data_IF_401717332501
#
_entry.id   IF_401717332501
#
_cell.length_a   1.000
_cell.length_b   1.000
_cell.length_c   1.000
_cell.angle_alpha   90.00
_cell.angle_beta   90.00
_cell.angle_gamma   90.00
#
_symmetry.space_group_name_H-M   'P 1'
#
loop_
_entity.id
_entity.type
_entity.pdbx_description
1 polymer ?
#
# COMPACT_ATOMS: atom_id res chain seq x y z
N UNK A 1 22.16 56.57 35.89
CA UNK A 1 20.69 56.25 36.62
C UNK A 1 19.92 56.62 35.13
N UNK A 2 19.53 55.26 34.47
CA UNK A 2 18.43 55.21 34.14
C UNK A 2 18.35 53.70 33.77
N UNK A 3 17.45 52.88 34.42
CA UNK A 3 16.72 51.76 33.92
C UNK A 3 16.07 51.51 33.24
N UNK A 4 16.10 50.53 32.63
CA UNK A 4 15.40 49.91 31.45
C UNK A 4 14.86 48.36 31.76
N UNK A 5 13.43 48.72 32.21
CA UNK A 5 12.84 47.32 32.21
C UNK A 5 12.31 46.38 30.99
N UNK A 6 12.56 45.63 31.53
CA UNK A 6 12.40 44.04 30.11
C UNK A 6 11.53 43.35 30.34
N UNK A 7 10.08 43.75 30.39
CA UNK A 7 8.76 43.03 30.06
C UNK A 7 9.02 41.54 29.44
N UNK A 8 8.99 40.48 30.74
CA UNK A 8 8.69 39.29 29.92
C UNK A 8 7.49 38.96 29.59
N UNK A 9 6.98 38.28 28.60
CA UNK A 9 5.56 37.99 28.03
C UNK A 9 5.57 36.36 28.88
N UNK A 10 4.45 35.78 29.34
CA UNK A 10 4.24 34.55 29.49
C UNK A 10 3.93 33.48 28.45
N UNK A 11 4.98 32.28 28.03
CA UNK A 11 4.19 31.53 26.83
C UNK A 11 3.43 30.69 27.05
N UNK A 12 1.93 30.62 26.54
CA UNK A 12 0.89 30.17 26.38
C UNK A 12 1.26 28.71 26.03
N UNK A 13 1.82 27.53 27.02
CA UNK A 13 2.09 26.38 26.38
C UNK A 13 0.60 25.55 25.56
N UNK A 14 0.52 25.26 24.80
CA UNK A 14 -0.83 24.60 24.15
C UNK A 14 -0.73 23.22 24.16
N UNK A 15 -1.36 23.03 25.71
CA UNK A 15 -1.49 21.31 26.02
C UNK A 15 -2.57 20.78 25.09
N UNK A 16 -1.87 20.42 23.58
CA UNK A 16 -2.62 19.16 22.80
C UNK A 16 -3.17 18.44 23.84
N UNK A 17 -4.68 17.94 24.32
CA UNK A 17 -5.25 17.04 24.98
C UNK A 17 -5.53 16.37 23.96
N UNK A 18 -4.77 15.26 22.97
CA UNK A 18 -5.80 14.03 22.90
C UNK A 18 -6.77 13.17 23.88
N UNK A 19 -8.01 12.80 23.15
CA UNK A 19 -8.84 12.46 23.57
C UNK A 19 -8.57 10.87 24.30
N UNK A 20 -8.05 10.37 25.61
CA UNK A 20 -7.80 9.30 25.73
C UNK A 20 -8.62 8.08 25.22
N UNK A 21 -9.87 8.46 24.87
CA UNK A 21 -11.29 7.70 25.00
C UNK A 21 -11.15 6.90 23.39
N UNK A 22 -10.97 6.80 22.74
CA UNK A 22 -9.56 6.53 21.40
C UNK A 22 -8.86 5.32 21.48
N UNK A 23 -8.16 5.40 22.21
CA UNK A 23 -7.34 4.59 22.87
C UNK A 23 -7.58 3.32 23.26
N UNK A 24 -8.58 3.50 24.26
CA UNK A 24 -9.25 2.34 25.13
C UNK A 24 -10.46 1.81 24.29
N UNK A 25 -10.85 2.04 23.18
CA UNK A 25 -11.74 1.48 22.09
C UNK A 25 -11.28 0.16 21.06
N UNK A 26 -9.56 0.95 20.64
CA UNK A 26 -9.00 0.19 20.15
C UNK A 26 -8.33 -0.81 20.98
N UNK A 27 -8.23 -0.98 22.66
CA UNK A 27 -7.81 -1.53 23.14
C UNK A 27 -8.59 -3.13 23.44
N UNK A 28 -9.90 -2.67 23.40
CA UNK A 28 -10.88 -3.48 23.71
C UNK A 28 -11.52 -4.57 22.71
N UNK A 29 -11.15 -3.60 21.43
CA UNK A 29 -11.43 -4.45 19.96
C UNK A 29 -10.59 -5.36 19.56
N UNK A 30 -9.36 -4.73 20.16
CA UNK A 30 -8.36 -5.71 20.05
C UNK A 30 -8.11 -6.78 20.77
N UNK A 31 -8.30 -6.69 21.79
CA UNK A 31 -8.59 -8.39 22.93
C UNK A 31 -9.94 -8.78 22.57
N UNK A 32 -10.88 -8.55 21.85
CA UNK A 32 -12.29 -9.18 21.62
C UNK A 32 -11.45 -9.83 20.14
N UNK A 33 -10.75 -9.48 19.30
CA UNK A 33 -10.51 -9.98 18.15
C UNK A 33 -9.45 -11.32 18.37
N UNK A 34 -8.15 -10.64 19.54
CA UNK A 34 -7.62 -11.76 19.78
C UNK A 34 -8.03 -13.23 20.69
N UNK A 35 -8.89 -12.75 21.20
CA UNK A 35 -9.65 -13.83 21.58
C UNK A 35 -10.84 -14.99 20.68
N UNK A 36 -11.05 -14.83 19.75
CA UNK A 36 -12.08 -14.88 18.12
C UNK A 36 -10.97 -15.42 17.75
N UNK A 37 -9.30 -15.07 17.14
CA UNK A 37 -8.45 -16.10 16.42
C UNK A 37 -7.81 -17.13 17.13
N UNK A 38 -7.53 -16.66 18.57
CA UNK A 38 -7.11 -17.77 19.58
C UNK A 38 -8.01 -19.32 19.38
N UNK A 39 -9.48 -19.07 19.56
CA UNK A 39 -10.33 -19.62 19.45
C UNK A 39 -10.41 -21.01 18.14
N UNK A 40 -9.25 -20.54 17.10
CA UNK A 40 -9.18 -21.27 15.78
C UNK A 40 -7.54 -21.84 15.86
N UNK A 41 -7.01 -21.71 16.76
CA UNK A 41 -5.28 -22.21 16.26
C UNK A 41 -5.41 -23.34 17.29
N UNK A 42 -4.58 -24.05 16.48
CA UNK A 42 -3.66 -25.58 16.76
C UNK A 42 -2.88 -26.10 18.31
N UNK A 43 -3.12 -26.82 18.63
CA UNK A 43 -2.16 -26.73 19.91
C UNK A 43 -1.25 -26.88 20.14
N UNK A 44 -0.42 -25.84 19.53
CA UNK A 44 1.55 -26.49 20.38
C UNK A 44 1.53 -25.09 20.63
N UNK A 45 1.45 -25.02 21.76
CA UNK A 45 1.38 -24.31 22.78
C UNK A 45 2.58 -23.65 23.55
N UNK A 46 3.40 -23.88 23.85
CA UNK A 46 4.41 -23.46 25.08
C UNK A 46 5.61 -22.17 24.40
N UNK A 47 5.76 -21.61 22.95
CA UNK A 47 6.69 -20.14 22.90
C UNK A 47 5.01 -19.18 22.88
N UNK A 48 4.16 -19.21 22.98
CA UNK A 48 2.86 -18.44 22.41
C UNK A 48 2.42 -17.98 23.92
N UNK A 49 2.49 -18.77 25.11
CA UNK A 49 1.40 -18.17 26.15
C UNK A 49 2.32 -17.65 27.27
N UNK A 50 3.72 -17.48 27.02
CA UNK A 50 5.10 -16.43 27.52
C UNK A 50 4.98 -15.13 27.11
N UNK A 51 4.46 -15.28 26.53
CA UNK A 51 4.24 -13.73 25.33
C UNK A 51 2.84 -12.69 25.66
N UNK A 52 1.91 -14.03 26.02
CA UNK A 52 0.08 -13.18 25.61
C UNK A 52 0.11 -12.83 27.58
N UNK A 53 0.62 -13.98 28.00
CA UNK A 53 0.86 -13.52 29.60
C UNK A 53 0.92 -12.27 30.07
N UNK A 54 2.32 -11.42 29.30
CA UNK A 54 2.57 -10.43 29.50
C UNK A 54 1.71 -9.15 29.07
N UNK A 55 0.58 -9.17 28.54
CA UNK A 55 -0.26 -8.43 27.77
C UNK A 55 -1.21 -8.54 28.94
N UNK A 56 -1.45 -9.79 28.69
CA UNK A 56 -2.89 -9.46 29.75
C UNK A 56 -2.84 -8.68 31.48
N UNK A 57 -2.05 -8.48 31.55
CA UNK A 57 -1.36 -8.14 32.94
C UNK A 57 -1.41 -6.43 33.17
N UNK A 58 -1.25 -5.88 31.91
CA UNK A 58 -1.50 -4.43 31.47
C UNK A 58 -3.01 -4.02 30.83
N UNK A 59 -4.38 -4.82 30.99
CA UNK A 59 -5.34 -4.49 30.26
C UNK A 59 -6.47 -3.91 31.31
N UNK A 60 -6.42 -4.62 32.67
CA UNK A 60 -7.69 -4.86 33.71
C UNK A 60 -8.29 -3.57 34.35
N UNK A 61 -8.04 -2.50 34.02
CA UNK A 61 -8.53 -1.42 34.52
C UNK A 61 -9.08 -0.27 33.69
N UNK A 62 -10.77 -0.37 33.89
CA UNK A 62 -11.81 0.78 33.03
C UNK A 62 -12.64 0.50 31.82
N UNK A 63 -13.99 1.36 32.64
CA UNK A 63 -15.28 0.85 32.51
C UNK A 63 -15.75 2.04 31.95
N UNK A 64 -16.14 1.90 30.67
CA UNK A 64 -17.46 3.29 29.97
C UNK A 64 -18.38 2.95 28.84
N UNK A 65 -19.64 3.59 28.90
CA UNK A 65 -21.06 3.41 28.49
C UNK A 65 -20.82 4.58 26.92
N UNK A 66 -21.25 4.25 26.40
CA UNK A 66 -21.58 4.81 24.88
C UNK A 66 -22.97 5.24 24.51
N UNK A 67 -23.13 6.30 23.37
CA UNK A 67 -24.07 7.07 23.40
C UNK A 67 -24.51 6.85 21.61
N UNK A 68 -25.72 6.59 21.13
CA UNK A 68 -25.60 6.60 19.90
C UNK A 68 -25.73 7.63 18.83
N UNK A 69 -25.08 7.39 17.37
CA UNK A 69 -25.20 8.37 16.21
C UNK A 69 -25.74 8.01 15.05
N UNK A 70 -27.05 9.06 14.53
CA UNK A 70 -27.50 8.86 13.62
C UNK A 70 -26.84 9.91 12.08
N UNK A 71 -27.18 9.04 11.29
CA UNK A 71 -26.31 9.51 9.59
C UNK A 71 -27.22 10.21 8.67
N UNK A 72 -26.87 11.70 8.62
CA UNK A 72 -27.34 12.16 7.59
C UNK A 72 -26.94 11.80 6.00
N UNK A 73 -27.56 12.22 4.69
CA UNK A 73 -27.52 11.10 3.42
C UNK A 73 -26.91 11.89 2.61
N UNK A 74 -25.63 12.48 1.89
CA UNK A 74 -24.96 12.48 0.79
C UNK A 74 -25.05 12.18 -0.34
N UNK A 75 -25.25 13.27 -1.51
CA UNK A 75 -25.40 13.39 -3.13
C UNK A 75 -24.77 12.20 -3.52
N UNK A 76 -25.34 11.95 -4.26
CA UNK A 76 -24.74 10.89 -5.41
C UNK A 76 -23.04 11.38 -6.13
N UNK A 77 -22.01 10.51 -6.00
CA UNK A 77 -20.72 10.16 -6.80
C UNK A 77 -21.16 10.21 -8.20
N UNK A 78 -20.40 10.76 -8.77
CA UNK A 78 -20.71 10.75 -10.41
C UNK A 78 -20.34 9.19 -10.84
N UNK A 79 -20.85 8.28 -11.67
CA UNK A 79 -20.47 7.33 -11.94
C UNK A 79 -19.14 7.46 -12.71
N UNK A 80 -18.00 7.06 -12.50
CA UNK A 80 -16.94 6.63 -13.61
C UNK A 80 -17.65 6.05 -14.96
N UNK A 81 -17.88 6.97 -16.41
CA UNK A 81 -17.93 6.40 -17.72
C UNK A 81 -16.74 5.06 -17.43
N UNK A 82 -17.21 3.86 -17.17
CA UNK A 82 -16.89 2.77 -17.94
C UNK A 82 -16.98 2.74 -19.20
N UNK A 83 -16.36 2.81 -20.05
CA UNK A 83 -16.48 2.57 -21.56
C UNK A 83 -15.60 1.02 -22.24
N UNK A 84 -17.29 0.56 -22.04
CA UNK A 84 -17.89 -1.16 -21.68
C UNK A 84 -17.31 -2.10 -23.35
N UNK A 85 -16.15 -1.01 -23.55
CA UNK A 85 -15.85 -1.63 -25.46
C UNK A 85 -14.41 -1.72 -25.98
N UNK A 86 -13.56 -1.93 -25.07
CA UNK A 86 -12.21 -2.18 -25.49
C UNK A 86 -11.19 -3.41 -24.87
N UNK A 87 -11.83 -3.94 -24.27
CA UNK A 87 -10.95 -5.12 -23.50
C UNK A 87 -11.22 -6.41 -23.63
N UNK A 88 -11.44 -6.77 -24.87
CA UNK A 88 -11.02 -8.18 -25.43
C UNK A 88 -10.01 -8.60 -26.47
N UNK A 89 -9.01 -7.65 -26.58
CA UNK A 89 -7.88 -8.51 -27.03
C UNK A 89 -6.61 -8.35 -26.40
N UNK A 90 -6.41 -8.82 -25.23
CA UNK A 90 -4.81 -8.85 -24.53
C UNK A 90 -4.46 -9.81 -25.44
N UNK A 91 -3.49 -9.85 -26.30
CA UNK A 91 -2.81 -11.25 -27.15
C UNK A 91 -2.41 -11.71 -25.85
N UNK A 92 -2.28 -13.25 -26.43
CA UNK A 92 -1.84 -14.13 -25.38
C UNK A 92 -0.83 -14.03 -25.70
N UNK A 93 0.04 -13.42 -24.39
CA UNK A 93 1.24 -13.52 -24.15
C UNK A 93 2.32 -14.46 -24.19
N UNK A 94 3.41 -14.91 -25.04
CA UNK A 94 4.04 -15.95 -24.66
C UNK A 94 4.79 -15.31 -23.35
N UNK A 95 4.70 -15.55 -22.15
CA UNK A 95 5.65 -15.60 -21.17
C UNK A 95 6.89 -16.58 -21.02
N UNK A 96 8.25 -15.88 -21.60
CA UNK A 96 9.66 -17.09 -21.54
C UNK A 96 9.71 -17.18 -19.89
N UNK A 97 9.48 -18.46 -19.91
CA UNK A 97 9.32 -18.95 -18.39
C UNK A 97 11.32 -18.84 -17.65
N UNK A 98 12.41 -18.57 -18.49
CA UNK A 98 13.19 -18.40 -18.29
C UNK A 98 13.62 -16.28 -17.27
N UNK A 99 12.56 -15.56 -18.37
CA UNK A 99 12.86 -14.55 -17.85
C UNK A 99 11.83 -14.14 -16.93
N UNK A 100 10.15 -14.40 -16.99
CA UNK A 100 9.47 -14.38 -15.91
C UNK A 100 8.77 -15.30 -15.26
N UNK A 101 7.90 -15.30 -14.35
CA UNK A 101 7.09 -16.13 -13.77
C UNK A 101 5.86 -14.83 -13.25
N UNK A 102 4.78 -15.05 -13.20
CA UNK A 102 3.41 -14.55 -12.96
C UNK A 102 2.54 -15.26 -12.28
N UNK A 103 1.99 -14.76 -10.84
CA UNK A 103 1.78 -15.69 -9.91
C UNK A 103 0.25 -14.80 -9.30
N UNK A 104 -0.85 -15.18 -9.24
CA UNK A 104 -1.92 -14.82 -8.01
C UNK A 104 -1.91 -15.18 -6.82
N UNK A 105 -1.81 -14.73 -6.09
CA UNK A 105 -1.96 -14.87 -4.29
C UNK A 105 -3.21 -14.19 -4.46
N UNK A 106 -4.16 -15.03 -3.52
CA UNK A 106 -5.95 -14.82 -3.25
C UNK A 106 -6.17 -14.86 -2.04
N UNK A 107 -6.88 -13.72 -1.29
CA UNK A 107 -7.57 -13.62 -0.44
C UNK A 107 -8.95 -13.47 -0.67
N UNK A 108 -9.54 -13.57 -1.81
CA UNK A 108 -10.84 -13.27 -2.38
C UNK A 108 -12.23 -14.20 -1.72
N UNK A 109 -11.80 -15.60 -1.38
CA UNK A 109 -12.60 -16.11 -1.15
C UNK A 109 -12.76 -15.99 1.02
N UNK A 110 -11.86 -15.07 1.26
CA UNK A 110 -11.54 -14.77 2.64
C UNK A 110 -12.80 -13.81 2.87
N UNK A 111 -12.73 -13.36 4.12
CA UNK A 111 -13.79 -12.24 4.52
C UNK A 111 -13.17 -11.04 4.29
N UNK A 112 -14.24 -9.57 4.06
CA UNK A 112 -13.40 -8.67 3.62
C UNK A 112 -12.99 -8.02 4.32
N UNK A 113 -12.92 -8.32 5.49
CA UNK A 113 -12.48 -7.54 7.02
C UNK A 113 -12.10 -9.10 7.93
N UNK A 114 -10.97 -8.13 8.44
CA UNK A 114 -10.12 -9.23 9.72
C UNK A 114 -8.97 -8.18 9.93
N UNK A 115 -8.99 -8.75 11.37
CA UNK A 115 -8.02 -7.72 12.13
C UNK A 115 -6.47 -8.03 12.39
N UNK A 116 -6.66 -10.07 11.96
CA UNK A 116 -5.31 -10.90 12.21
C UNK A 116 -5.83 -12.20 10.84
N UNK A 117 -4.03 -12.39 10.86
CA UNK A 117 -4.01 -13.57 10.34
C UNK A 117 -3.36 -14.85 11.03
N UNK A 118 -3.06 -16.14 10.77
CA UNK A 118 -3.00 -17.03 11.22
C UNK A 118 -1.46 -16.94 10.39
N UNK A 119 -0.43 -16.49 10.93
CA UNK A 119 1.03 -16.60 10.50
C UNK A 119 1.82 -18.11 9.87
N UNK A 120 1.24 -18.96 10.12
CA UNK A 120 1.62 -20.60 9.75
C UNK A 120 0.85 -20.79 8.72
N UNK A 121 -0.41 -20.61 8.49
CA UNK A 121 -1.55 -20.70 7.71
C UNK A 121 -2.20 -19.40 7.12
N UNK A 122 -2.22 -18.42 6.77
CA UNK A 122 -2.70 -17.12 6.31
C UNK A 122 -4.06 -17.72 5.59
N UNK A 123 -4.19 -18.69 4.92
CA UNK A 123 -5.64 -18.93 4.12
C UNK A 123 -5.43 -18.29 3.17
N UNK A 124 -4.48 -17.89 2.79
CA UNK A 124 -3.67 -17.61 0.97
C UNK A 124 -4.13 -18.65 -0.52
N UNK A 125 -4.49 -18.76 -1.07
CA UNK A 125 -4.70 -19.00 -2.40
C UNK A 125 -3.58 -18.85 -3.41
N UNK A 126 -3.46 -20.06 -4.25
CA UNK A 126 -2.17 -19.55 -5.18
C UNK A 126 -2.38 -20.02 -6.52
N UNK A 127 -1.90 -19.14 -7.46
CA UNK A 127 -2.33 -19.78 -9.46
C UNK A 127 -1.00 -19.18 -10.07
N UNK A 128 -0.70 -19.86 -10.86
CA UNK A 128 0.49 -19.64 -11.71
C UNK A 128 -0.25 -19.50 -13.26
N UNK A 129 0.19 -18.44 -13.74
CA UNK A 129 0.12 -18.63 -15.15
C UNK A 129 0.91 -19.62 -15.96
N UNK A 130 0.62 -20.10 -16.88
CA UNK A 130 1.50 -21.13 -18.27
C UNK A 130 0.70 -20.75 -19.01
N UNK A 131 1.31 -21.65 -20.14
CA UNK A 131 0.87 -21.81 -21.33
C UNK A 131 -0.14 -22.19 -21.93
N UNK A 132 -0.85 -23.30 -20.95
CA UNK A 132 -2.55 -23.38 -20.71
C UNK A 132 -3.45 -22.39 -19.96
N UNK A 133 -2.86 -20.92 -19.30
CA UNK A 133 -3.53 -20.09 -18.72
C UNK A 133 -3.30 -20.49 -16.99
N UNK A 134 -4.15 -19.88 -16.25
CA UNK A 134 -3.78 -19.81 -14.80
C UNK A 134 -4.36 -20.93 -13.86
N UNK A 135 -3.43 -21.56 -13.67
CA UNK A 135 -3.50 -23.03 -13.11
C UNK A 135 -2.86 -23.06 -11.38
N UNK A 136 -3.59 -23.83 -11.28
CA UNK A 136 -3.42 -23.55 -9.16
C UNK A 136 -2.10 -24.40 -8.93
N UNK A 137 -1.58 -23.91 -7.91
CA UNK A 137 -0.21 -24.29 -7.50
C UNK A 137 0.15 -24.28 -5.81
N UNK A 138 0.71 -24.58 -5.74
CA UNK A 138 1.15 -24.52 -4.02
C UNK A 138 1.78 -23.18 -3.64
N UNK A 139 1.38 -22.89 -2.59
CA UNK A 139 1.60 -20.95 -2.24
C UNK A 139 3.18 -21.07 -2.05
N UNK A 140 3.47 -21.98 -1.27
CA UNK A 140 5.07 -22.22 -1.42
C UNK A 140 5.73 -22.30 -1.73
N UNK A 141 5.18 -22.66 -3.48
CA UNK A 141 6.25 -22.39 -5.07
C UNK A 141 6.14 -21.23 -5.53
N UNK A 142 5.69 -20.15 -5.21
CA UNK A 142 5.55 -19.06 -4.97
C UNK A 142 6.31 -18.36 -4.51
N UNK A 143 6.54 -18.58 -2.88
CA UNK A 143 7.80 -18.09 -2.28
C UNK A 143 9.14 -18.94 -1.98
N UNK A 144 9.18 -20.01 -3.35
CA UNK A 144 10.88 -20.36 -2.82
C UNK A 144 11.92 -19.20 -3.17
N UNK A 145 12.72 -19.42 -2.80
CA UNK A 145 13.75 -18.08 -2.42
C UNK A 145 14.64 -18.56 -3.57
N UNK A 146 15.11 -18.13 -4.58
CA UNK A 146 16.21 -17.97 -5.44
C UNK A 146 16.44 -16.72 -5.70
N UNK A 147 17.33 -16.45 -7.21
CA UNK A 147 17.83 -15.34 -7.75
C UNK A 147 17.12 -14.43 -8.28
N UNK A 148 15.52 -14.64 -8.36
CA UNK A 148 14.83 -14.00 -8.81
C UNK A 148 14.51 -13.07 -8.13
N UNK A 149 14.16 -12.00 -8.95
CA UNK A 149 13.49 -10.47 -8.62
C UNK A 149 12.89 -10.88 -7.96
N UNK A 150 11.76 -10.41 -6.46
CA UNK A 150 10.13 -10.52 -6.60
C UNK A 150 9.57 -9.42 -6.34
N UNK A 151 8.53 -8.73 -7.01
CA UNK A 151 7.72 -8.15 -7.14
C UNK A 151 6.08 -8.34 -6.93
N UNK A 152 6.33 -7.83 -5.72
CA UNK A 152 4.63 -7.39 -5.05
C UNK A 152 3.96 -6.45 -5.63
N UNK A 153 2.71 -6.92 -6.26
CA UNK A 153 1.79 -5.98 -7.04
C UNK A 153 0.55 -6.21 -6.29
N UNK A 154 -0.10 -5.09 -5.39
CA UNK A 154 -1.70 -4.97 -5.04
C UNK A 154 -2.38 -3.86 -6.38
N UNK A 155 -3.24 -4.54 -6.55
CA UNK A 155 -4.76 -4.02 -7.77
C UNK A 155 -5.58 -3.10 -6.60
N UNK A 156 -6.03 -1.74 -7.44
CA UNK A 156 -6.79 -0.84 -6.62
C UNK A 156 -8.48 -1.68 -6.90
N UNK A 157 -9.17 -0.80 -6.18
CA UNK A 157 -10.61 -0.97 -5.70
C UNK A 157 -11.16 -1.62 -7.48
N UNK A 158 -12.54 -1.97 -6.99
CA UNK A 158 -13.10 -2.13 -8.17
C UNK A 158 -12.63 -2.76 -9.18
N UNK A 159 -12.15 -3.99 -8.34
CA UNK A 159 -11.55 -5.15 -9.77
C UNK A 159 -11.99 -6.61 -9.52
N UNK A 160 -12.83 -7.17 -10.85
CA UNK A 160 -13.13 -8.41 -10.52
C UNK A 160 -11.67 -9.17 -10.90
N UNK A 161 -12.11 -10.67 -10.40
CA UNK A 161 -10.72 -11.52 -10.46
C UNK A 161 -10.31 -11.49 -11.97
N UNK A 162 -11.16 -11.59 -13.01
CA UNK A 162 -10.36 -11.81 -14.03
C UNK A 162 -9.88 -10.52 -14.46
N UNK A 163 -10.40 -9.48 -14.12
CA UNK A 163 -9.95 -7.88 -14.57
C UNK A 163 -8.41 -7.56 -13.44
N UNK A 164 -7.93 -8.34 -12.28
CA UNK A 164 -6.86 -8.44 -11.73
C UNK A 164 -6.18 -9.10 -12.52
N UNK A 165 -6.45 -10.18 -12.87
CA UNK A 165 -5.42 -10.98 -13.62
C UNK A 165 -5.15 -10.74 -15.03
N UNK A 166 -5.66 -10.11 -16.16
CA UNK A 166 -5.64 -9.08 -16.86
C UNK A 166 -4.70 -8.14 -16.70
N UNK A 167 -4.83 -7.26 -15.10
CA UNK A 167 -3.54 -6.39 -15.02
C UNK A 167 -2.39 -6.94 -14.00
N UNK A 168 -1.86 -7.64 -13.90
CA UNK A 168 -1.36 -8.43 -13.60
C UNK A 168 -0.19 -8.71 -14.98
N UNK A 169 -1.30 -9.58 -16.18
CA UNK A 169 -0.22 -9.68 -17.43
C UNK A 169 0.06 -8.27 -18.07
N UNK A 170 -0.70 -7.53 -18.03
CA UNK A 170 -0.28 -5.94 -18.63
C UNK A 170 1.07 -5.51 -18.24
N UNK A 171 0.85 -5.69 -16.63
CA UNK A 171 2.49 -5.54 -15.95
C UNK A 171 3.39 -5.96 -16.19
N UNK A 172 2.90 -7.24 -16.78
CA UNK A 172 4.10 -8.35 -16.68
C UNK A 172 4.60 -7.98 -18.25
N UNK A 173 3.86 -7.34 -19.03
CA UNK A 173 4.27 -7.22 -20.20
C UNK A 173 5.00 -5.90 -20.11
N UNK A 174 5.14 -4.93 -19.14
CA UNK A 174 5.72 -3.47 -19.47
C UNK A 174 6.97 -4.22 -18.89
N UNK A 175 6.77 -5.31 -17.38
CA UNK A 175 7.92 -5.27 -17.11
C UNK A 175 9.07 -6.23 -17.82
N UNK A 176 8.49 -7.21 -18.75
CA UNK A 176 9.54 -8.12 -19.39
C UNK A 176 10.18 -7.54 -20.75
N UNK A 177 9.23 -6.41 -21.27
CA UNK A 177 10.20 -5.48 -22.40
C UNK A 177 11.05 -4.73 -22.15
N UNK A 178 11.43 -4.58 -20.58
CA UNK A 178 11.72 -3.65 -20.35
C UNK A 178 13.37 -5.05 -19.30
N UNK A 179 13.09 -5.62 -18.87
CA UNK A 179 13.67 -6.58 -17.64
C UNK A 179 14.95 -7.17 -18.28
N UNK A 180 16.06 -6.99 -17.92
CA UNK A 180 17.41 -7.70 -18.15
C UNK A 180 17.81 -9.26 -17.49
N UNK A 181 16.72 -9.20 -15.93
CA UNK A 181 17.16 -10.00 -15.12
C UNK A 181 15.99 -11.08 -15.09
N UNK A 182 15.54 -12.04 -14.94
CA UNK A 182 14.84 -12.99 -14.10
C UNK A 182 13.91 -12.21 -13.32
N UNK A 183 12.35 -12.55 -13.19
CA UNK A 183 11.74 -11.95 -11.99
C UNK A 183 10.82 -13.03 -12.01
N UNK A 184 10.09 -12.83 -10.71
CA UNK A 184 8.19 -13.29 -10.40
C UNK A 184 7.51 -12.09 -9.77
N UNK A 185 6.66 -11.98 -10.88
CA UNK A 185 5.52 -11.24 -10.46
C UNK A 185 4.61 -11.67 -9.21
N UNK A 186 4.40 -11.83 -8.06
CA UNK A 186 3.37 -12.34 -7.16
C UNK A 186 1.92 -10.74 -7.39
N UNK A 187 0.81 -11.04 -7.74
CA UNK A 187 -0.04 -10.39 -7.74
C UNK A 187 -0.86 -10.41 -6.65
N UNK A 188 -1.16 -9.92 -5.43
CA UNK A 188 -2.16 -10.24 -4.07
C UNK A 188 -3.44 -9.90 -4.73
N UNK A 189 -4.20 -10.38 -4.94
CA UNK A 189 -5.93 -10.27 -5.58
C UNK A 189 -6.89 -10.72 -4.42
N UNK A 190 -7.01 -9.36 -4.17
CA UNK A 190 -8.42 -8.87 -2.97
C UNK A 190 -9.41 -8.45 -3.01
N UNK A 191 -10.58 -9.39 -2.03
CA UNK A 191 -12.47 -8.91 -2.76
C UNK A 191 -12.43 -6.90 -2.21
N UNK A 192 -12.27 -6.88 -4.02
CA UNK A 192 -12.54 -5.57 -4.44
C UNK A 192 -13.86 -5.42 -5.48
N UNK A 193 -14.33 -6.32 -5.67
CA UNK A 193 -15.55 -6.07 -6.32
C UNK A 193 -16.37 -5.10 -6.31
N UNK A 194 -17.28 -4.43 -6.70
CA UNK A 194 -18.12 -3.62 -6.88
C UNK A 194 -19.50 -3.88 -6.06
N UNK A 195 -19.79 -3.12 -4.95
CA UNK A 195 -21.36 -3.76 -4.69
C UNK A 195 -22.32 -2.53 -4.76
N UNK A 196 -23.59 -3.13 -4.62
CA UNK A 196 -24.68 -1.99 -5.42
C UNK A 196 -24.58 -0.07 -4.77
N UNK A 197 -24.12 -0.22 -3.32
CA UNK A 197 -24.00 1.11 -2.99
C UNK A 197 -22.57 2.16 -2.89
N UNK A 198 -22.62 2.29 -3.84
CA UNK A 198 -21.38 3.32 -4.46
C UNK A 198 -20.57 4.02 -2.95
N UNK A 199 -21.06 4.82 -2.40
CA UNK A 199 -20.43 5.33 -1.26
C UNK A 199 -19.98 4.68 0.09
N UNK A 200 -21.14 3.44 0.35
CA UNK A 200 -20.37 2.56 1.88
C UNK A 200 -19.65 1.40 1.22
N UNK A 201 -19.32 0.81 -0.37
CA UNK A 201 -18.88 0.32 -1.08
C UNK A 201 -17.38 1.11 -0.66
N UNK A 202 -17.06 2.12 -1.56
CA UNK A 202 -15.57 3.28 -1.18
C UNK A 202 -15.14 2.75 0.03
N UNK A 203 -15.64 3.13 1.56
CA UNK A 203 -15.43 3.26 2.53
C UNK A 203 -15.39 1.76 3.09
N UNK A 204 -15.70 1.16 3.00
CA UNK A 204 -15.90 -0.43 3.19
C UNK A 204 -14.75 -1.34 2.42
N UNK A 205 -14.23 -1.04 1.34
CA UNK A 205 -13.29 -1.30 0.18
C UNK A 205 -12.04 -1.01 0.94
N UNK A 206 -11.69 0.44 1.15
CA UNK A 206 -10.96 1.29 2.04
C UNK A 206 -10.28 0.15 3.08
N UNK A 207 -10.93 -0.04 3.96
CA UNK A 207 -11.15 -1.07 4.88
C UNK A 207 -10.40 -2.00 4.47
N UNK A 208 -10.93 -2.79 3.77
CA UNK A 208 -10.72 -4.31 3.56
C UNK A 208 -9.26 -4.10 2.45
N UNK A 209 -9.05 -2.89 2.00
CA UNK A 209 -7.49 -2.97 1.43
C UNK A 209 -6.55 -2.50 2.48
N UNK A 210 -7.34 -2.00 3.41
CA UNK A 210 -5.94 -2.10 4.99
C UNK A 210 -5.83 -2.79 5.61
N UNK A 211 -6.87 -4.10 5.64
CA UNK A 211 -6.41 -5.34 6.15
C UNK A 211 -5.89 -6.40 5.24
N UNK A 212 -5.33 -6.05 3.92
CA UNK A 212 -4.53 -6.58 2.79
C UNK A 212 -3.19 -6.16 3.66
N UNK A 213 -2.64 -5.43 4.21
CA UNK A 213 -1.06 -4.87 4.90
C UNK A 213 -1.09 -6.18 5.76
N UNK A 214 -1.71 -6.56 6.31
CA UNK A 214 -1.64 -8.29 6.88
C UNK A 214 -0.86 -9.04 5.94
N UNK A 215 -1.59 -9.52 5.20
CA UNK A 215 -1.33 -10.26 3.98
C UNK A 215 0.60 -9.86 3.80
N UNK A 216 0.40 -8.67 3.01
CA UNK A 216 1.65 -7.79 2.37
C UNK A 216 2.70 -8.05 3.23
N UNK A 217 2.32 -7.74 4.75
CA UNK A 217 3.56 -7.83 5.94
C UNK A 217 3.55 -9.42 5.81
N UNK A 218 2.59 -10.29 5.81
CA UNK A 218 3.45 -12.17 5.56
C UNK A 218 4.02 -11.91 4.73
N UNK A 219 3.68 -11.60 3.46
CA UNK A 219 4.81 -11.96 2.62
C UNK A 219 6.04 -11.44 2.68
N UNK A 220 6.40 -10.51 3.04
CA UNK A 220 7.67 -9.39 3.35
C UNK A 220 8.25 -10.58 4.63
N UNK A 221 7.69 -10.90 5.42
CA UNK A 221 7.91 -12.28 6.28
C UNK A 221 8.83 -12.99 6.13
N UNK A 222 7.91 -14.22 4.83
CA UNK A 222 8.20 -15.27 4.13
C UNK A 222 9.33 -14.73 3.18
N UNK A 223 9.74 -13.53 2.77
CA UNK A 223 10.77 -13.28 1.27
C UNK A 223 11.64 -12.47 2.46
N UNK A 224 11.79 -12.44 4.07
CA UNK A 224 13.12 -12.15 4.77
C UNK A 224 14.55 -12.14 4.03
N UNK A 225 14.48 -13.37 3.36
CA UNK A 225 16.21 -13.77 3.36
C UNK A 225 16.13 -13.54 1.57
N UNK A 226 14.89 -13.49 1.48
CA UNK A 226 15.19 -12.91 -0.78
C UNK A 226 15.82 -11.86 -0.66
N UNK A 227 16.90 -11.75 -1.22
CA UNK A 227 17.83 -10.87 -1.79
C UNK A 227 17.27 -9.43 -1.97
N UNK A 228 16.16 -9.56 -3.25
CA UNK A 228 15.93 -8.54 -3.81
C UNK A 228 14.26 -8.61 -3.84
N UNK A 229 13.63 -7.60 -3.19
CA UNK A 229 12.19 -7.41 -3.51
C UNK A 229 11.76 -6.25 -3.61
N UNK A 230 10.81 -5.97 -4.33
CA UNK A 230 9.91 -4.76 -5.01
C UNK A 230 8.48 -4.69 -4.65
N UNK A 231 7.58 -3.69 -4.93
CA UNK A 231 6.39 -3.17 -4.29
C UNK A 231 5.89 -2.68 -5.35
N UNK A 232 4.58 -2.73 -5.73
CA UNK A 232 3.65 -1.74 -6.26
C UNK A 232 2.61 -1.86 -6.12
N UNK A 233 1.94 -0.74 -5.62
CA UNK A 233 0.41 -0.13 -5.34
C UNK A 233 -0.23 0.17 -5.89
N UNK A 234 -1.07 0.36 -6.75
CA UNK A 234 -2.55 1.29 -7.29
C UNK A 234 -3.64 1.32 -6.69
N UNK A 235 -3.97 2.78 -6.33
CA UNK A 235 -4.90 2.92 -6.05
C UNK A 235 -4.86 2.54 -4.21
N UNK A 236 -6.37 2.06 -3.95
CA UNK A 236 -6.51 1.51 -2.42
C UNK A 236 -5.29 0.15 -2.47
N UNK A 237 -5.37 -0.34 -3.74
CA UNK A 237 -3.78 -1.54 -3.02
C UNK A 237 -2.37 -0.82 -2.79
N UNK A 238 -2.36 0.45 -2.64
CA UNK A 238 -0.97 0.84 -2.08
C UNK A 238 -1.43 1.52 -0.64
N UNK A 239 -2.66 1.58 -0.05
CA UNK A 239 -2.50 1.42 1.12
C UNK A 239 -2.44 -0.27 2.04
N UNK A 240 -2.35 -1.67 0.91
CA UNK A 240 -2.06 -2.99 2.01
C UNK A 240 -0.58 -2.67 1.58
N UNK A 241 -0.15 -1.67 0.58
CA UNK A 241 1.59 -1.87 0.30
C UNK A 241 2.05 -1.12 1.60
N UNK A 242 1.70 0.11 1.63
CA UNK A 242 2.53 0.83 2.75
C UNK A 242 2.28 0.36 4.76
N UNK A 243 1.21 -0.43 4.44
CA UNK A 243 0.32 -0.61 5.39
C UNK A 243 1.19 -1.79 6.19
N UNK A 244 1.24 -2.62 5.03
CA UNK A 244 2.21 -4.00 5.03
C UNK A 244 4.13 -3.46 5.33
N UNK A 245 4.76 -3.09 4.76
CA UNK A 245 5.66 -2.31 5.31
C UNK A 245 5.90 -1.79 6.45
N UNK A 246 4.53 -1.14 7.45
CA UNK A 246 4.94 -0.57 8.25
C UNK A 246 4.57 -1.56 9.27
N UNK A 247 3.63 -2.77 9.18
CA UNK A 247 3.86 -3.49 10.37
C UNK A 247 5.09 -4.96 10.21
N UNK A 248 5.62 -4.74 8.96
CA UNK A 248 6.70 -5.45 8.75
C UNK A 248 8.29 -4.88 9.92
N UNK A 249 7.79 -3.12 9.43
CA UNK A 249 8.86 -2.46 9.78
C UNK A 249 8.71 -2.36 11.62
N UNK A 250 7.75 -3.52 11.73
CA UNK A 250 7.32 -3.11 13.48
C UNK A 250 6.25 -1.73 13.65
N UNK A 251 5.68 -1.47 13.09
CA UNK A 251 4.23 -0.50 13.22
C UNK A 251 3.70 -0.97 13.80
N UNK A 252 2.48 -0.35 14.19
CA UNK A 252 1.03 -0.99 14.55
C UNK A 252 0.16 -0.44 14.30
N UNK A 253 -0.93 -0.97 13.51
CA UNK A 253 -2.26 -0.20 12.70
C UNK A 253 -3.68 -0.68 13.52
N UNK A 254 -3.87 0.50 14.23
CA UNK A 254 -5.11 0.10 15.28
C UNK A 254 -6.10 -0.80 14.85
N UNK A 255 -6.55 -1.90 15.59
CA UNK A 255 -7.63 -3.19 15.29
C UNK A 255 -6.71 -4.16 14.31
N UNK A 256 -5.26 -3.98 13.66
CA UNK A 256 -4.86 -5.23 13.53
C UNK A 256 -3.74 -5.80 14.81
N UNK A 257 -3.75 -7.34 14.43
CA UNK A 257 -2.71 -8.01 15.24
C UNK A 257 -1.63 -8.78 14.29
N UNK A 258 -0.49 -8.23 14.06
CA UNK A 258 0.43 -8.88 13.16
C UNK A 258 1.37 -9.75 13.77
N UNK A 259 1.84 -10.58 13.40
CA UNK A 259 2.57 -11.55 14.57
C UNK A 259 3.96 -12.21 13.35
N UNK A 260 4.52 -11.01 13.61
CA UNK A 260 6.06 -11.64 12.65
C UNK A 260 7.14 -12.98 13.22
N UNK A 261 7.14 -13.78 11.97
CA UNK A 261 7.73 -15.09 12.10
C UNK A 261 9.37 -15.36 12.15
N UNK A 262 9.61 -13.76 11.43
CA UNK A 262 11.19 -13.85 11.20
C UNK A 262 11.62 -12.69 12.19
N UNK A 263 12.83 -12.42 12.23
CA UNK A 263 13.30 -11.61 12.86
C UNK A 263 13.39 -9.96 12.30
N UNK A 264 12.94 -9.82 11.08
CA UNK A 264 12.38 -8.88 10.31
C UNK A 264 13.44 -8.54 9.07
N UNK A 265 13.55 -7.53 8.77
CA UNK A 265 14.24 -6.92 7.34
C UNK A 265 15.87 -7.10 7.92
N UNK A 266 16.59 -8.01 7.29
CA UNK A 266 17.95 -8.12 7.99
C UNK A 266 18.87 -6.62 7.99
N UNK A 267 18.37 -6.38 6.06
CA UNK A 267 19.33 -4.83 6.08
C UNK A 267 18.09 -3.68 5.81
N UNK A 268 19.09 -2.21 6.35
CA UNK A 268 18.47 -1.23 5.78
C UNK A 268 18.06 -1.46 4.34
N UNK A 269 16.98 0.01 3.56
CA UNK A 269 16.97 -0.01 2.44
C UNK A 269 16.85 -1.48 1.43
N UNK A 270 16.16 -2.14 1.87
CA UNK A 270 16.05 -3.48 1.15
C UNK A 270 14.78 -3.67 0.50
N UNK A 271 14.11 -2.94 0.25
CA UNK A 271 12.49 -2.56 -0.78
C UNK A 271 12.68 -1.12 -1.84
N UNK A 272 12.13 -1.72 -3.25
CA UNK A 272 12.07 -0.59 -4.06
C UNK A 272 10.57 -0.64 -4.51
N UNK A 273 9.79 0.61 -3.84
CA UNK A 273 8.71 0.88 -3.84
C UNK A 273 7.84 1.62 -4.65
N UNK A 274 6.79 1.24 -5.61
CA UNK A 274 6.08 2.17 -6.27
C UNK A 274 4.80 2.25 -6.22
N UNK A 275 4.16 3.47 -5.93
CA UNK A 275 2.93 3.84 -5.38
C UNK A 275 1.77 4.31 -6.99
N UNK A 276 0.96 3.98 -7.58
CA UNK A 276 0.54 4.71 -8.41
C UNK A 276 -0.50 5.29 -8.15
N UNK A 277 -0.77 6.30 -8.34
CA UNK A 277 -2.23 6.95 -7.93
C UNK A 277 -2.95 6.65 -6.64
N UNK A 278 -2.28 6.90 -5.41
CA UNK A 278 -2.22 6.40 -3.99
C UNK A 278 -3.82 6.45 -3.20
N UNK A 279 -4.06 5.81 -3.01
CA UNK A 279 -5.95 6.36 -2.33
C UNK A 279 -5.81 6.09 -0.98
N UNK A 280 -4.39 6.89 -0.23
CA UNK A 280 -4.31 7.07 1.30
C UNK A 280 -3.79 8.50 1.39
N UNK A 281 -3.72 9.07 2.80
CA UNK A 281 -3.51 9.87 3.16
C UNK A 281 -1.70 10.61 2.76
N UNK A 282 -1.94 12.05 2.13
CA UNK A 282 -0.93 12.51 1.77
C UNK A 282 0.25 12.22 2.86
N UNK A 283 -0.16 12.78 4.18
CA UNK A 283 0.96 12.75 4.98
C UNK A 283 1.42 11.56 6.54
N UNK A 284 0.47 9.82 5.84
CA UNK A 284 0.50 8.35 6.43
C UNK A 284 2.03 7.88 6.71
N UNK A 285 3.22 8.70 5.47
CA UNK A 285 4.18 8.09 5.40
C UNK A 285 5.00 9.33 6.15
N UNK A 286 4.31 10.20 6.81
CA UNK A 286 5.17 11.38 7.67
C UNK A 286 5.58 10.56 9.08
N UNK A 287 6.53 11.11 9.86
CA UNK A 287 7.14 10.62 10.52
C UNK A 287 6.12 10.59 11.94
N UNK A 288 4.85 11.28 11.91
CA UNK A 288 3.62 11.03 12.90
C UNK A 288 2.36 10.41 12.29
N UNK A 289 2.50 10.14 11.04
CA UNK A 289 1.57 9.37 10.41
C UNK A 289 0.97 8.01 10.49
N UNK A 290 -0.26 7.76 9.77
CA UNK A 290 -1.08 6.55 9.97
C UNK A 290 0.38 5.19 9.74
N UNK A 291 0.98 5.13 9.04
CA UNK A 291 2.40 4.13 8.24
C UNK A 291 3.82 5.00 8.37
N UNK A 292 4.32 5.61 9.23
CA UNK A 292 5.43 6.37 10.13
C UNK A 292 6.02 4.92 9.30
N UNK A 293 6.21 4.08 9.98
CA UNK A 293 7.49 2.98 9.91
C UNK A 293 7.56 2.63 8.45
N UNK A 294 6.31 2.75 7.35
CA UNK A 294 6.67 1.88 6.38
C UNK A 294 8.44 2.77 4.71
N UNK A 295 8.43 3.53 5.71
CA UNK A 295 9.89 3.87 5.27
C UNK A 295 11.28 3.14 5.46
N UNK A 296 11.23 2.84 6.67
CA UNK A 296 12.14 2.59 7.59
C UNK A 296 13.37 1.36 6.79
N UNK A 297 12.84 0.25 5.76
CA UNK A 297 13.80 -0.34 5.23
C UNK A 297 13.22 -0.20 3.33
N UNK A 298 12.91 0.92 3.31
CA UNK A 298 12.84 1.11 1.78
C UNK A 298 14.10 1.82 1.38
N UNK A 299 14.74 1.11 -0.15
CA UNK A 299 15.68 1.89 -0.51
C UNK A 299 15.37 2.79 -1.27
N UNK A 300 13.94 2.86 -2.40
CA UNK A 300 13.65 3.94 -3.22
C UNK A 300 12.17 3.81 -2.93
N UNK A 301 11.40 4.94 -2.93
CA UNK A 301 10.22 4.97 -3.54
C UNK A 301 9.56 6.21 -4.87
N UNK A 302 9.01 5.54 -5.35
CA UNK A 302 8.88 6.84 -6.64
C UNK A 302 7.01 6.77 -6.33
N UNK A 303 6.45 7.67 -6.32
CA UNK A 303 5.18 7.89 -6.54
C UNK A 303 4.64 8.48 -7.81
N UNK A 304 3.39 7.94 -8.86
CA UNK A 304 2.92 8.45 -9.95
C UNK A 304 1.56 9.04 -8.91
N UNK A 305 1.64 10.70 -9.29
CA UNK A 305 0.23 10.98 -8.45
C UNK A 305 -0.68 11.85 -10.17
N UNK A 306 -1.46 12.48 -10.16
CA UNK A 306 -2.45 13.46 -11.09
C UNK A 306 -3.38 14.30 -9.95
N UNK A 307 -2.52 15.19 -9.86
CA UNK A 307 -3.99 16.36 -9.74
C UNK A 307 -4.92 16.87 -10.46
N UNK A 308 -4.63 16.37 -11.61
CA UNK A 308 -6.44 16.38 -12.37
C UNK A 308 -7.54 15.53 -11.69
N UNK A 309 -6.83 13.89 -11.03
CA UNK A 309 -7.74 13.00 -10.72
C UNK A 309 -9.50 13.04 -10.37
N UNK A 310 -9.95 13.37 -11.03
CA UNK A 310 -11.44 13.40 -10.64
C UNK A 310 -11.74 12.37 -9.10
N UNK A 311 -11.40 11.35 -8.92
CA UNK A 311 -11.60 10.44 -7.94
C UNK A 311 -11.15 10.80 -6.91
N UNK A 312 -9.81 10.60 -6.75
CA UNK A 312 -8.84 10.94 -6.09
C UNK A 312 -9.23 12.35 -5.20
N UNK A 313 -9.75 13.19 -5.92
CA UNK A 313 -9.94 14.90 -5.68
C UNK A 313 -10.82 15.12 -4.80
N UNK A 314 -11.95 13.86 -4.73
CA UNK A 314 -12.96 13.28 -4.01
C UNK A 314 -12.67 11.89 -2.66
N UNK A 315 -11.36 12.21 -2.38
CA UNK A 315 -11.02 11.49 -1.51
C UNK A 315 -11.33 11.71 -0.03
N UNK A 316 -11.38 13.33 0.33
CA UNK A 316 -11.88 14.03 1.64
C UNK A 316 -13.00 13.53 1.84
N UNK A 317 -13.56 13.26 1.05
CA UNK A 317 -15.11 12.53 1.59
C UNK A 317 -15.02 10.79 1.93
N UNK A 318 -13.81 10.22 2.23
CA UNK A 318 -13.99 8.94 2.98
C UNK A 318 -13.92 8.86 4.48
N UNK A 319 -13.45 10.39 5.02
CA UNK A 319 -13.09 10.67 6.16
C UNK A 319 -13.81 12.02 6.33
N UNK A 320 -14.86 12.46 6.92
CA UNK A 320 -15.33 13.93 6.82
C UNK A 320 -14.92 14.75 8.18
N UNK A 321 -14.16 14.30 9.10
CA UNK A 321 -13.54 15.15 9.97
C UNK A 321 -12.26 14.89 9.77
N UNK A 322 -11.76 14.11 9.30
CA UNK A 322 -10.02 14.31 8.81
C UNK A 322 -9.96 15.61 7.66
N UNK A 323 -11.12 14.97 6.54
CA UNK A 323 -10.83 15.66 5.00
C UNK A 323 -9.64 14.96 4.58
N UNK A 324 -9.35 14.30 4.63
CA UNK A 324 -7.94 13.52 3.89
C UNK A 324 -7.70 14.01 2.59
N UNK A 325 -6.39 14.27 2.14
CA UNK A 325 -5.89 14.54 0.40
C UNK A 325 -5.41 13.26 0.37
N UNK A 326 -5.52 12.32 -0.71
CA UNK A 326 -4.63 11.59 -1.16
C UNK A 326 -3.31 11.74 -2.19
N UNK A 327 -2.55 10.99 -1.42
CA UNK A 327 -1.68 11.25 -1.82
C UNK A 327 -0.99 11.13 -3.54
N UNK A 328 -2.06 9.52 -4.18
CA UNK A 328 -2.00 10.19 -5.55
C UNK A 328 -2.87 11.23 -6.27
N UNK A 329 -3.22 12.01 -5.75
CA UNK A 329 -3.56 13.45 -6.50
C UNK A 329 -2.90 14.41 -6.25
N UNK A 330 -2.13 14.86 -4.76
CA UNK A 330 -1.55 15.95 -4.51
C UNK A 330 -0.16 15.70 -4.15
N UNK A 331 0.88 13.82 -4.08
CA UNK A 331 1.94 13.80 -3.57
C UNK A 331 2.02 13.71 -2.14
N UNK A 332 2.96 13.50 -1.60
CA UNK A 332 3.20 12.74 -0.43
C UNK A 332 3.82 14.06 0.36
N UNK A 333 3.69 14.58 1.67
CA UNK A 333 4.18 15.79 2.30
C UNK A 333 4.74 15.16 3.83
N UNK A 334 5.19 15.77 4.46
CA UNK A 334 5.72 15.66 6.00
C UNK A 334 7.14 14.83 5.47
N UNK A 335 7.66 15.04 4.71
CA UNK A 335 8.89 13.59 4.48
C UNK A 335 10.13 14.49 4.31
N UNK A 336 9.96 15.63 5.22
CA UNK A 336 11.17 16.50 5.23
C UNK A 336 12.15 16.16 6.82
N UNK A 337 13.67 15.34 5.73
CA UNK A 337 14.10 15.11 6.96
C UNK A 337 14.58 13.40 6.70
N UNK A 338 13.61 12.81 5.75
CA UNK A 338 14.34 11.93 4.84
C UNK A 338 15.35 12.48 3.77
N UNK A 339 16.30 12.28 3.92
CA UNK A 339 17.36 12.54 3.01
C UNK A 339 16.74 11.57 1.99
N UNK A 340 16.89 12.72 0.87
CA UNK A 340 16.76 12.97 -0.36
C UNK A 340 15.44 13.21 -1.11
N UNK A 341 14.25 14.15 -0.25
CA UNK A 341 13.15 14.20 -1.08
C UNK A 341 13.10 15.03 -2.51
N UNK A 342 13.23 15.11 -3.30
CA UNK A 342 13.31 15.51 -4.65
C UNK A 342 11.66 16.13 -5.40
N UNK A 343 11.48 17.42 -5.15
CA UNK A 343 10.51 18.07 -5.28
C UNK A 343 10.32 18.24 -7.17
N UNK A 344 9.50 17.73 -7.67
CA UNK A 344 9.69 17.74 -9.13
C UNK A 344 9.41 19.16 -9.70
N UNK A 345 8.98 20.19 -9.06
CA UNK A 345 9.29 21.56 -9.86
C UNK A 345 10.43 22.23 -9.02
N UNK A 346 11.44 21.75 -8.79
CA UNK A 346 12.86 22.28 -8.82
C UNK A 346 13.69 21.88 -9.97
N UNK A 347 13.99 22.99 -11.00
CA UNK A 347 14.17 22.75 -11.89
C UNK A 347 16.08 23.00 -11.46
N UNK A 348 16.43 21.68 -11.44
CA UNK A 348 18.25 21.85 -10.93
C UNK A 348 18.56 20.67 -11.05
N UNK A 349 20.28 19.97 -11.20
CA UNK A 349 20.52 19.07 -11.19
C UNK A 349 20.88 17.65 -9.98
N UNK A 350 19.98 18.53 -8.93
CA UNK A 350 20.08 17.59 -7.49
C UNK A 350 19.61 16.57 -7.79
N UNK A 351 18.31 15.64 -8.61
CA UNK A 351 17.34 15.07 -8.66
C UNK A 351 17.49 14.09 -8.48
N UNK A 352 19.00 13.50 -8.42
CA UNK A 352 19.34 12.09 -8.75
C UNK A 352 19.69 10.93 -7.21
N UNK A 353 19.71 11.55 -6.49
CA UNK A 353 19.84 10.69 -4.78
C UNK A 353 18.97 11.04 -4.14
N UNK A 354 17.82 11.15 -4.66
CA UNK A 354 16.35 11.50 -3.94
C UNK A 354 15.95 9.62 -3.45
N UNK A 355 15.81 9.05 -2.22
CA UNK A 355 15.46 8.03 -1.98
C UNK A 355 13.55 7.86 -1.88
N UNK A 356 13.01 9.29 -2.72
CA UNK A 356 11.26 9.83 -2.64
C UNK A 356 11.55 10.55 -3.94
N UNK A 357 11.09 9.97 -4.88
CA UNK A 357 10.71 10.82 -6.24
C UNK A 357 9.22 10.66 -6.48
N UNK A 358 8.65 12.39 -7.06
CA UNK A 358 7.07 12.03 -7.03
C UNK A 358 6.89 12.77 -8.12
N UNK A 359 5.97 11.99 -9.35
CA UNK A 359 5.93 13.03 -10.96
C UNK A 359 4.02 12.88 -11.06
N UNK A 360 4.06 14.12 -10.96
CA UNK A 360 2.47 14.25 -11.66
C UNK A 360 2.32 14.02 -12.97
N UNK A 361 1.51 12.90 -12.89
CA UNK A 361 1.18 12.13 -14.71
C UNK A 361 -0.09 13.58 -15.41
N UNK A 362 -0.64 14.34 -14.64
CA UNK A 362 -1.84 14.60 -14.86
C UNK A 362 -2.07 15.39 -16.16
N UNK A 363 -0.73 16.13 -16.97
CA UNK A 363 -0.36 16.48 -18.00
C UNK A 363 -0.60 15.86 -19.12
N UNK A 364 -0.29 14.34 -18.83
CA UNK A 364 0.08 12.63 -20.08
C UNK A 364 -1.17 12.57 -20.04
N UNK A 365 -2.01 11.93 -18.51
CA UNK A 365 -2.63 10.91 -18.83
C UNK A 365 -4.39 12.04 -18.36
N UNK A 366 -4.25 13.35 -18.70
CA UNK A 366 -6.08 14.23 -17.94
C UNK A 366 -6.40 13.88 -17.07
N UNK A 367 -7.94 13.77 -16.78
CA UNK A 367 -8.65 13.63 -16.07
C UNK A 367 -9.18 12.12 -15.25
N UNK A 368 -8.18 10.75 -15.83
CA UNK A 368 -8.78 9.94 -15.42
C UNK A 368 -8.14 9.10 -14.58
N UNK A 369 -8.18 7.86 -14.03
CA UNK A 369 -8.05 7.56 -12.44
C UNK A 369 -8.02 5.53 -12.83
N UNK A 370 -7.93 5.75 -14.63
CA UNK A 370 -7.78 4.51 -15.22
C UNK A 370 -6.20 3.63 -14.60
N UNK A 371 -5.54 2.93 -14.25
CA UNK A 371 -4.61 2.40 -14.09
C UNK A 371 -4.02 2.12 -15.54
N UNK A 372 -4.47 1.33 -16.33
CA UNK A 372 -4.00 1.14 -18.31
C UNK A 372 -3.69 2.56 -18.16
N UNK A 373 -4.31 3.58 -18.00
CA UNK A 373 -3.91 5.12 -18.65
C UNK A 373 -2.55 5.08 -17.99
N UNK A 374 -2.19 5.03 -16.97
CA UNK A 374 -1.03 5.39 -15.86
C UNK A 374 0.14 4.77 -17.05
N UNK A 375 -0.03 3.45 -17.38
CA UNK A 375 0.62 2.37 -17.68
C UNK A 375 0.97 2.96 -19.33
N UNK A 376 0.15 3.32 -19.96
CA UNK A 376 0.12 3.45 -21.55
C UNK A 376 0.99 4.65 -21.78
N UNK A 377 -0.23 6.09 -21.02
CA UNK A 377 0.26 7.47 -21.78
C UNK A 377 0.85 8.04 -20.11
N UNK A 378 1.27 7.50 -18.95
CA UNK A 378 2.37 8.74 -18.11
C UNK A 378 3.22 8.26 -18.56
N UNK A 379 4.10 9.45 -19.01
CA UNK A 379 5.57 9.73 -19.21
C UNK A 379 6.39 9.00 -18.56
N UNK A 380 5.81 8.95 -16.85
CA UNK A 380 7.14 8.59 -15.90
C UNK A 380 7.03 6.81 -15.81
N UNK A 381 5.80 6.43 -16.60
CA UNK A 381 5.34 4.82 -15.92
C UNK A 381 7.17 3.94 -16.44
N UNK A 382 7.88 4.43 -17.38
CA UNK A 382 9.11 3.76 -17.63
C UNK A 382 9.79 3.51 -16.11
N UNK A 383 10.18 5.16 -15.46
CA UNK A 383 10.64 5.43 -14.43
C UNK A 383 10.32 4.14 -13.47
N UNK A 384 8.78 3.81 -13.13
CA UNK A 384 8.62 2.87 -12.30
C UNK A 384 8.98 1.51 -12.50
N UNK A 385 9.11 1.03 -13.38
CA UNK A 385 9.15 -0.32 -13.81
C UNK A 385 10.88 -0.19 -14.04
N UNK A 386 11.73 0.88 -14.38
CA UNK A 386 12.76 0.64 -13.81
C UNK A 386 13.47 0.43 -12.58
N UNK A 387 12.92 1.33 -11.46
CA UNK A 387 12.76 1.55 -10.25
C UNK A 387 12.28 0.18 -10.12
N UNK A 388 11.50 -0.50 -10.03
CA UNK A 388 11.28 -2.01 -9.66
C UNK A 388 12.29 -2.52 -10.03
N UNK A 389 12.65 -3.22 -11.02
CA UNK A 389 13.33 -3.73 -11.73
C UNK A 389 14.81 -3.63 -10.88
N UNK A 390 15.16 -2.55 -10.14
CA UNK A 390 16.55 -2.56 -9.84
C UNK A 390 17.34 -1.50 -10.94
N UNK A 391 16.90 -1.10 -11.93
CA UNK A 391 17.69 -0.82 -13.25
C UNK A 391 18.15 0.84 -13.55
N UNK A 392 18.04 1.71 -12.38
CA UNK A 392 17.58 2.81 -12.01
C UNK A 392 19.40 2.82 -12.88
N UNK A 393 18.78 3.76 -14.21
CA UNK A 393 19.83 4.60 -15.12
C UNK A 393 19.38 5.63 -14.78
N UNK A 394 21.08 6.58 -14.63
CA UNK A 394 21.17 7.83 -14.97
C UNK A 394 20.79 8.56 -16.21
N UNK A 395 19.89 8.15 -16.40
CA UNK A 395 19.11 8.43 -17.72
C UNK A 395 18.63 10.29 -17.66
N UNK A 396 19.24 11.01 -17.92
CA UNK A 396 19.21 12.34 -18.32
C UNK A 396 17.57 12.50 -18.95
N UNK A 397 16.62 13.34 -17.96
CA UNK A 397 15.25 13.78 -18.76
C UNK A 397 15.37 13.95 -20.27
N UNK A 398 14.71 13.14 -20.92
CA UNK A 398 14.48 13.13 -22.19
C UNK A 398 14.24 14.62 -22.52
N UNK A 399 14.54 15.52 -22.86
CA UNK A 399 14.09 16.89 -23.16
C UNK A 399 13.17 16.90 -24.60
N UNK A 400 11.93 17.05 -24.82
CA UNK A 400 10.77 17.25 -25.20
C UNK A 400 11.42 18.55 -26.21
N UNK A 401 12.53 18.49 -27.44
CA UNK A 401 12.34 19.52 -28.07
C UNK A 401 10.76 19.58 -28.67
N UNK A 402 10.01 20.11 -28.02
CA UNK A 402 9.00 21.02 -29.03
C UNK A 402 9.53 22.24 -29.48
N UNK A 403 9.79 22.07 -30.89
CA UNK A 403 10.00 23.25 -31.73
C UNK A 403 8.55 23.98 -31.95
N UNK A 404 8.69 24.98 -31.18
CA UNK A 404 7.54 26.23 -32.06
C UNK A 404 7.53 26.20 -33.94
#
# INVERSE_FOLDING_TARGET
MTETSTSLKPLIAFKQSYPIERLWVGLHLALLVATSCLANWPPDKQSVDTKLQKLESSASKHRFVSAPFTPETPTAWPEPHVNSHEDSDVPCQVIDPGISEVWEISSRHMADRFGCINPLNPGLSAKRYTSTGWQPQALDDALISDDRLVIIYVHGNFMETNNALDRALILNKYLSQRSQIPYRLLMLSWPSAREPHPLRDVYENAQSAECQALFVGWLLDKLHDHPNVSLLGFSFGARAVTGGLHLNAGGIIPGFQYIRLSDGPKAPDRYRVALVAPALDRDWLAPTGKHAQALNHVSGLVNLYNSRDPILRRFRFIDRLSRPVAAGFAGFIGLQGLEGVSNPRATGPLATTSKIRQFDCGSGIGTTHSEKSYYAQCPYFNVVIDHLLGQETNAKPVESTVSF
#
